data_IF_123553210561
#
_entry.id   IF_123553210561
#
_cell.length_a   1.000
_cell.length_b   1.000
_cell.length_c   1.000
_cell.angle_alpha   90.00
_cell.angle_beta   90.00
_cell.angle_gamma   90.00
#
_symmetry.space_group_name_H-M   'P 1'
#
loop_
_entity.id
_entity.type
_entity.pdbx_description
1 polymer ?
#
# COMPACT_ATOMS: atom_id res chain seq x y z
N UNK A 1 0.29 -2.69 -11.38
CA UNK A 1 1.47 -2.40 -10.93
C UNK A 1 1.81 -2.40 -10.04
N UNK A 2 2.55 -3.29 -9.11
CA UNK A 2 2.90 -3.45 -7.43
C UNK A 2 3.67 -1.99 -7.43
N UNK A 3 3.34 -1.22 -6.35
CA UNK A 3 3.87 -0.18 -5.86
C UNK A 3 4.81 -0.81 -4.63
N UNK A 4 4.79 -1.21 -3.62
CA UNK A 4 5.71 -1.65 -2.40
C UNK A 4 5.09 -2.42 -1.93
N UNK A 5 5.59 -3.49 -1.07
CA UNK A 5 5.62 -4.50 0.01
C UNK A 5 6.42 -4.59 0.82
N UNK A 6 5.96 -4.74 1.68
CA UNK A 6 6.16 -4.67 3.42
C UNK A 6 5.38 -5.33 4.44
N UNK A 7 6.05 -5.88 5.53
CA UNK A 7 5.65 -6.37 6.80
C UNK A 7 4.92 -5.33 7.89
N UNK A 8 4.01 -6.05 8.57
CA UNK A 8 3.13 -5.25 9.19
C UNK A 8 4.08 -4.31 10.35
N UNK A 9 4.89 -4.58 10.93
CA UNK A 9 6.70 -3.95 11.64
C UNK A 9 7.70 -3.34 10.63
N UNK A 10 7.66 -2.94 9.43
CA UNK A 10 8.16 -2.30 8.41
C UNK A 10 7.41 -1.04 8.60
N UNK A 11 8.33 -0.06 7.78
CA UNK A 11 7.86 1.35 6.96
C UNK A 11 7.29 0.92 5.95
N UNK A 12 5.68 1.92 6.27
CA UNK A 12 4.34 2.13 5.01
C UNK A 12 5.18 2.56 3.96
N UNK A 13 4.27 2.46 2.81
CA UNK A 13 4.30 3.35 1.87
C UNK A 13 4.13 4.63 1.92
N UNK A 14 5.36 5.77 2.06
CA UNK A 14 5.20 7.06 1.77
C UNK A 14 4.20 7.87 0.54
N UNK A 15 3.72 6.84 -0.69
CA UNK A 15 3.19 7.90 -1.18
C UNK A 15 4.22 7.58 -2.80
N UNK A 16 5.66 7.08 -2.37
CA UNK A 16 6.67 7.66 -3.58
C UNK A 16 7.04 6.04 -4.11
N UNK A 17 7.21 6.21 -5.91
CA UNK A 17 7.46 4.52 -6.74
C UNK A 17 8.36 5.25 -7.09
N UNK A 18 10.01 4.53 -7.31
CA UNK A 18 11.43 4.41 -8.05
C UNK A 18 11.73 5.80 -7.80
N UNK A 19 11.71 6.62 -6.52
CA UNK A 19 11.98 7.57 -5.76
C UNK A 19 10.96 8.91 -6.55
N UNK A 20 9.95 8.80 -7.24
CA UNK A 20 8.93 9.87 -7.90
C UNK A 20 7.62 9.84 -6.97
N UNK A 21 6.95 10.83 -7.00
CA UNK A 21 5.67 11.14 -6.69
C UNK A 21 4.81 10.86 -6.76
N UNK A 22 3.95 9.76 -5.90
CA UNK A 22 2.89 8.68 -7.01
C UNK A 22 1.51 9.92 -6.95
N UNK A 23 0.40 9.82 -8.28
CA UNK A 23 -0.07 10.63 -8.02
C UNK A 23 -1.60 10.73 -7.29
N UNK A 24 -2.05 12.06 -7.10
CA UNK A 24 -3.10 11.90 -5.98
C UNK A 24 -5.09 11.58 -6.48
N UNK A 25 -4.45 10.00 -6.44
CA UNK A 25 -5.80 9.21 -7.03
C UNK A 25 -5.79 7.75 -6.01
N UNK A 26 -6.88 7.24 -6.52
CA UNK A 26 -7.02 5.68 -6.20
C UNK A 26 -6.23 4.65 -5.83
N UNK A 27 -5.70 4.02 -4.78
CA UNK A 27 -4.79 3.08 -5.03
C UNK A 27 -5.84 2.21 -4.17
N UNK A 28 -4.77 0.67 -4.43
CA UNK A 28 -5.27 -0.22 -3.66
C UNK A 28 -4.39 -0.94 -2.84
N UNK A 29 -5.06 -2.00 -1.71
CA UNK A 29 -3.98 -2.46 -1.42
C UNK A 29 -4.43 -4.20 -0.86
N UNK A 30 -3.49 -4.65 -0.72
CA UNK A 30 -3.96 -6.11 0.09
C UNK A 30 -3.03 -6.75 0.69
N UNK A 31 -3.57 -7.20 2.10
CA UNK A 31 -2.83 -7.61 3.58
C UNK A 31 -3.19 -8.95 3.72
N UNK A 32 -2.11 -10.00 3.63
CA UNK A 32 -2.34 -11.50 3.63
C UNK A 32 -1.89 -11.81 5.22
N UNK A 33 -2.49 -12.06 6.24
CA UNK A 33 -2.31 -12.43 7.36
C UNK A 33 -2.01 -14.07 7.75
N UNK A 34 -1.21 -14.58 7.44
CA UNK A 34 -1.08 -16.23 7.06
C UNK A 34 -1.24 -16.92 8.49
N UNK A 35 -1.33 -16.72 9.18
CA UNK A 35 -1.98 -17.01 10.85
C UNK A 35 -2.81 -17.45 10.92
N UNK A 36 -3.96 -16.43 10.37
CA UNK A 36 -5.28 -16.75 10.56
C UNK A 36 -5.72 -17.37 9.05
N UNK A 37 -5.25 -17.23 8.03
CA UNK A 37 -5.41 -17.69 6.40
C UNK A 37 -6.63 -16.89 6.26
N UNK A 38 -6.00 -15.41 6.43
CA UNK A 38 -7.00 -14.66 5.91
C UNK A 38 -6.11 -13.10 4.74
N UNK A 39 -7.04 -12.84 4.30
CA UNK A 39 -6.81 -11.80 2.52
C UNK A 39 -7.76 -10.83 2.85
N UNK A 40 -7.04 -9.67 2.92
CA UNK A 40 -7.58 -8.37 3.03
C UNK A 40 -7.57 -7.36 2.07
N UNK A 41 -8.64 -7.01 1.39
CA UNK A 41 -8.38 -6.32 -0.43
C UNK A 41 -9.21 -4.79 0.09
N UNK A 42 -8.28 -3.53 -0.21
CA UNK A 42 -9.33 -2.64 -0.19
C UNK A 42 -8.66 -1.39 -1.23
N UNK A 43 -9.23 -0.24 -0.97
CA UNK A 43 -8.66 0.75 -1.68
C UNK A 43 -8.50 2.11 -1.10
N UNK A 44 -7.61 2.72 -1.38
CA UNK A 44 -7.40 4.70 -0.48
C UNK A 44 -7.45 5.53 -1.53
N UNK A 45 -7.33 6.82 -1.34
CA UNK A 45 -7.36 8.08 -1.98
C UNK A 45 -5.91 8.51 -1.49
N UNK A 46 -4.79 8.42 -2.04
CA UNK A 46 -3.97 9.24 -1.77
C UNK A 46 -3.56 11.09 -1.92
N UNK A 47 -4.44 11.36 -0.78
CA UNK A 47 -4.66 12.86 -0.90
C UNK A 47 -3.33 13.83 -0.41
N UNK A 48 -2.88 14.64 -1.07
CA UNK A 48 -1.79 15.55 -0.51
C UNK A 48 -2.50 16.71 0.09
N UNK A 49 -2.21 17.21 1.24
CA UNK A 49 -2.55 17.99 1.85
C UNK A 49 -0.88 19.39 1.67
#
# INVERSE_FOLDING_TARGET
KKLAQYRANEEDWDGTYEGKMMPSTDYWYEIDIEEIDKQYIGHFTLIRR
#
